data_IF_986342401746
#
_entry.id   IF_986342401746
#
_cell.length_a   1.000
_cell.length_b   1.000
_cell.length_c   1.000
_cell.angle_alpha   90.00
_cell.angle_beta   90.00
_cell.angle_gamma   90.00
#
_symmetry.space_group_name_H-M   'P 1'
#
loop_
_entity.id
_entity.type
_entity.pdbx_description
1 polymer ?
#
# COMPACT_ATOMS: atom_id res chain seq x y z
N UNK A 1 -4.33 -52.84 -17.48
CA UNK A 1 -5.10 -52.57 -15.76
C UNK A 1 -3.72 -52.94 -14.88
N UNK A 2 -3.07 -51.75 -14.50
CA UNK A 2 -4.20 -50.95 -13.91
C UNK A 2 -3.46 -49.28 -14.41
N UNK A 3 -4.48 -48.34 -14.77
CA UNK A 3 -4.06 -46.74 -14.38
C UNK A 3 -3.32 -46.54 -12.91
N UNK A 4 -2.02 -45.44 -13.47
CA UNK A 4 -1.31 -44.98 -11.81
C UNK A 4 -1.48 -43.18 -12.77
N UNK A 5 -2.58 -42.66 -12.45
CA UNK A 5 -2.82 -41.49 -12.71
C UNK A 5 -1.49 -40.95 -12.32
N UNK A 6 -0.79 -40.09 -13.56
CA UNK A 6 -0.19 -39.33 -13.32
C UNK A 6 -0.78 -37.96 -12.33
N UNK A 7 -0.41 -37.60 -11.61
CA UNK A 7 -1.19 -36.41 -11.00
C UNK A 7 -0.26 -35.57 -11.39
N UNK A 8 -0.31 -34.55 -12.57
CA UNK A 8 0.52 -33.73 -13.13
C UNK A 8 0.75 -32.46 -11.79
N UNK A 9 1.65 -32.32 -11.43
CA UNK A 9 2.14 -31.20 -9.81
C UNK A 9 2.93 -30.53 -10.79
N UNK A 10 1.33 -29.31 -10.53
CA UNK A 10 2.02 -27.77 -11.21
C UNK A 10 2.99 -27.49 -10.78
N UNK A 11 3.96 -26.52 -10.92
CA UNK A 11 5.02 -26.15 -9.95
C UNK A 11 4.18 -25.54 -9.19
N UNK A 12 4.66 -25.83 -7.79
CA UNK A 12 4.52 -25.36 -6.43
C UNK A 12 5.33 -24.07 -7.05
N UNK A 13 4.41 -22.95 -6.88
CA UNK A 13 5.17 -21.58 -7.43
C UNK A 13 4.97 -21.51 -5.81
N UNK A 14 6.37 -21.08 -5.37
CA UNK A 14 7.22 -21.32 -3.87
C UNK A 14 6.49 -19.65 -3.71
N UNK A 15 5.26 -20.25 -2.48
CA UNK A 15 4.64 -19.56 -1.28
C UNK A 15 6.12 -18.28 -0.53
N UNK A 16 7.31 -17.80 -0.86
CA UNK A 16 7.57 -17.25 -0.23
C UNK A 16 7.48 -15.69 -0.31
N UNK A 17 7.54 -14.85 0.38
CA UNK A 17 7.03 -13.38 0.95
C UNK A 17 8.13 -13.29 -0.08
N UNK A 18 7.45 -12.31 -0.82
CA UNK A 18 8.57 -11.27 -2.37
C UNK A 18 7.84 -9.96 -1.52
N UNK A 19 9.20 -9.77 -1.58
CA UNK A 19 9.53 -7.75 -1.66
C UNK A 19 8.57 -6.86 -2.48
N UNK A 20 7.26 -6.59 -1.94
CA UNK A 20 6.00 -6.15 -2.75
C UNK A 20 5.43 -5.23 -2.06
N UNK A 21 5.36 -4.36 -2.55
CA UNK A 21 4.68 -2.93 -2.29
C UNK A 21 3.58 -3.34 -1.19
N UNK A 22 3.16 -2.31 -0.28
CA UNK A 22 1.90 -2.30 0.55
C UNK A 22 0.73 -1.28 0.20
N UNK A 23 -0.47 -2.08 0.06
CA UNK A 23 -1.61 -1.35 -0.45
C UNK A 23 -2.62 -1.25 0.91
N UNK A 24 -3.24 -0.32 0.89
CA UNK A 24 -4.33 -0.41 2.31
C UNK A 24 -5.72 0.82 1.38
N UNK A 25 -6.81 0.32 1.76
CA UNK A 25 -8.03 0.97 1.15
C UNK A 25 -9.07 1.04 2.61
N UNK A 26 -9.70 1.84 3.33
CA UNK A 26 -10.20 2.96 4.28
C UNK A 26 -11.34 3.69 3.68
N UNK A 27 -12.57 3.46 3.67
CA UNK A 27 -14.04 3.66 3.19
C UNK A 27 -14.75 4.02 4.48
N UNK A 28 -16.14 4.69 4.82
CA UNK A 28 -17.06 4.74 5.10
C UNK A 28 -16.83 5.39 7.19
N UNK A 29 -15.41 5.94 7.06
CA UNK A 29 -15.10 6.17 8.23
C UNK A 29 -14.27 7.82 8.43
N UNK A 30 -15.14 8.76 9.44
CA UNK A 30 -14.28 10.13 9.01
C UNK A 30 -12.71 10.25 9.09
N UNK A 31 -12.09 11.15 8.46
CA UNK A 31 -10.30 11.18 9.06
C UNK A 31 -9.82 9.74 8.12
N UNK A 32 -10.27 9.39 7.34
CA UNK A 32 -10.22 7.74 6.45
C UNK A 32 -8.60 7.75 6.26
N UNK A 33 -7.67 9.12 5.98
CA UNK A 33 -6.50 9.44 5.91
C UNK A 33 -5.52 8.72 6.89
N UNK A 34 -6.30 9.00 8.18
CA UNK A 34 -5.22 8.87 9.48
C UNK A 34 -5.18 7.33 9.59
N UNK A 35 -6.26 6.60 9.46
CA UNK A 35 -6.14 5.28 9.76
C UNK A 35 -5.63 4.69 8.01
N UNK A 36 -5.43 5.34 7.44
CA UNK A 36 -4.43 4.84 6.19
C UNK A 36 -3.28 4.69 6.35
N UNK A 37 -2.83 6.31 7.43
CA UNK A 37 -1.69 6.29 7.58
C UNK A 37 -1.04 5.23 8.53
N UNK A 38 -1.70 4.57 9.41
CA UNK A 38 -1.31 3.84 10.47
C UNK A 38 -1.25 2.90 10.11
N UNK A 39 -2.00 2.70 9.29
CA UNK A 39 -2.05 0.95 8.52
C UNK A 39 -0.94 0.92 7.46
N UNK A 40 -0.41 1.86 6.74
CA UNK A 40 0.75 2.04 5.73
C UNK A 40 1.91 1.52 7.17
N UNK A 41 2.02 2.45 8.22
CA UNK A 41 2.83 2.79 8.95
C UNK A 41 2.92 1.04 9.53
N UNK A 42 2.01 0.35 9.58
CA UNK A 42 2.30 -1.24 9.96
C UNK A 42 2.59 -1.91 8.68
N UNK A 43 2.27 -1.53 7.83
CA UNK A 43 3.35 -2.02 6.36
C UNK A 43 4.34 -1.46 6.12
N UNK A 44 4.74 -0.56 7.03
CA UNK A 44 5.98 -0.04 6.40
C UNK A 44 7.37 -1.11 5.65
N UNK A 45 7.57 -2.47 6.42
CA UNK A 45 8.25 -3.46 6.15
C UNK A 45 8.08 -3.81 4.64
N UNK A 46 6.71 -3.63 3.75
CA UNK A 46 6.91 -3.76 2.43
C UNK A 46 7.28 -2.75 1.42
N UNK A 47 8.03 -1.62 1.90
CA UNK A 47 8.52 -0.30 1.16
C UNK A 47 8.85 0.51 2.18
N UNK A 48 10.17 1.21 2.02
CA UNK A 48 10.49 1.88 2.63
C UNK A 48 10.57 3.25 1.63
N UNK A 49 10.53 2.86 0.55
CA UNK A 49 11.67 3.89 -0.54
C UNK A 49 11.26 5.14 -0.86
N UNK A 50 9.13 4.91 -0.40
CA UNK A 50 8.20 6.38 -0.94
C UNK A 50 7.12 5.66 -0.40
N UNK A 51 6.37 7.00 0.42
CA UNK A 51 4.65 6.69 0.50
C UNK A 51 3.86 7.35 0.13
N UNK A 52 2.55 6.80 -0.25
CA UNK A 52 1.62 7.74 -0.66
C UNK A 52 -0.07 7.88 -0.27
N UNK A 53 -0.91 9.07 0.16
CA UNK A 53 -2.48 8.99 0.27
C UNK A 53 -2.45 9.33 -0.53
N UNK A 54 -4.08 9.00 -0.58
CA UNK A 54 -5.31 9.67 -1.84
C UNK A 54 -6.30 9.67 -0.83
N UNK A 55 -7.14 10.93 -0.60
CA UNK A 55 -8.34 10.98 -0.16
C UNK A 55 -9.30 11.38 -0.12
N UNK A 56 -10.26 10.84 -0.82
CA UNK A 56 -11.75 11.43 -1.39
C UNK A 56 -12.56 12.17 -0.30
N UNK A 57 -12.92 13.55 -0.92
CA UNK A 57 -14.13 14.32 -0.05
C UNK A 57 -15.19 14.82 -1.30
N UNK A 58 -16.55 14.55 -0.93
CA UNK A 58 -17.56 15.59 -2.16
C UNK A 58 -16.89 15.29 -3.36
N UNK A 59 -16.54 13.99 -3.90
CA UNK A 59 -16.33 13.18 -5.41
C UNK A 59 -14.64 14.04 -5.63
N UNK A 60 -14.08 14.87 -5.02
CA UNK A 60 -12.62 15.24 -5.30
C UNK A 60 -11.55 14.61 -4.24
N UNK A 61 -10.67 13.93 -5.26
CA UNK A 61 -9.34 13.24 -5.02
C UNK A 61 -8.39 14.55 -4.52
N UNK A 62 -7.69 14.41 -3.38
CA UNK A 62 -6.80 14.78 -2.73
C UNK A 62 -5.24 13.69 -2.70
N UNK A 63 -4.08 14.44 -2.65
CA UNK A 63 -2.80 13.02 -2.53
C UNK A 63 -1.56 13.32 -1.98
N UNK A 64 -1.29 13.30 -0.94
CA UNK A 64 0.28 14.06 -1.01
C UNK A 64 0.87 12.77 -0.79
N UNK A 65 2.15 12.85 -1.28
CA UNK A 65 3.07 11.06 -1.74
C UNK A 65 4.22 12.33 -0.87
N UNK A 66 5.64 11.16 -0.89
CA UNK A 66 7.09 11.55 -0.82
C UNK A 66 8.08 10.62 -0.90
N UNK A 67 8.88 10.86 -0.76
CA UNK A 67 10.23 9.77 -0.60
C UNK A 67 10.63 9.97 1.25
N UNK A 68 10.99 8.30 1.56
CA UNK A 68 11.34 7.86 2.44
C UNK A 68 10.22 7.44 3.25
N UNK A 69 9.81 6.86 4.97
CA UNK A 69 9.28 6.15 5.44
C UNK A 69 7.90 6.80 5.53
N UNK A 70 6.87 6.01 5.80
CA UNK A 70 5.88 6.80 6.48
C UNK A 70 5.52 7.79 7.17
N UNK A 71 6.82 7.85 8.28
CA UNK A 71 6.70 8.68 9.03
C UNK A 71 7.31 10.14 8.89
N UNK A 72 7.85 9.71 7.56
CA UNK A 72 8.73 11.11 7.09
C UNK A 72 7.89 11.90 5.91
N UNK A 73 6.75 11.59 5.35
CA UNK A 73 5.92 11.63 4.49
C UNK A 73 4.70 12.06 5.28
N UNK A 74 4.81 11.62 6.09
CA UNK A 74 3.38 12.23 6.77
C UNK A 74 3.11 12.51 8.25
N UNK A 75 3.55 13.87 8.69
CA UNK A 75 2.65 14.54 9.85
C UNK A 75 0.97 14.76 9.70
N UNK A 76 1.06 15.43 11.05
CA UNK A 76 -0.08 16.24 11.71
C UNK A 76 -1.03 17.55 10.15
N UNK A 77 0.29 17.81 9.79
CA UNK A 77 -0.01 19.18 8.79
C UNK A 77 -0.42 18.10 7.65
N UNK A 78 -0.07 17.38 6.95
CA UNK A 78 -0.43 16.68 5.64
C UNK A 78 -1.20 15.81 5.59
N UNK A 79 -1.79 15.21 6.72
CA UNK A 79 -2.58 14.67 6.88
C UNK A 79 -4.34 15.72 7.15
N UNK A 80 -4.03 16.70 7.66
CA UNK A 80 -5.04 17.46 7.75
C UNK A 80 -5.22 18.29 6.02
N UNK A 81 -4.61 18.11 5.43
CA UNK A 81 -4.60 18.73 3.94
C UNK A 81 -5.63 17.34 3.26
N UNK A 82 -5.65 15.92 3.86
CA UNK A 82 -6.36 14.49 2.95
C UNK A 82 -7.78 14.16 3.83
N UNK A 83 -8.64 15.28 3.93
CA UNK A 83 -9.66 15.03 4.47
C UNK A 83 -10.39 14.26 3.40
N UNK A 84 -11.85 13.57 4.33
CA UNK A 84 -12.86 12.76 3.42
C UNK A 84 -12.77 11.45 4.24
N UNK A 85 -14.01 10.62 3.77
CA UNK A 85 -14.52 9.07 4.24
C UNK A 85 -14.05 7.98 3.51
N UNK A 86 -13.18 8.48 2.48
CA UNK A 86 -12.44 7.00 1.63
C UNK A 86 -11.09 7.76 1.63
N UNK A 87 -9.95 6.95 1.73
CA UNK A 87 -8.94 6.91 1.32
C UNK A 87 -8.12 5.55 0.89
N UNK A 88 -6.91 5.67 0.12
CA UNK A 88 -6.20 4.94 -0.72
C UNK A 88 -4.80 4.46 0.32
N UNK A 89 -3.94 4.21 0.23
CA UNK A 89 -2.84 4.31 1.02
C UNK A 89 -1.58 3.02 0.05
N UNK A 90 -0.59 3.69 -0.14
CA UNK A 90 0.42 2.55 -1.02
C UNK A 90 2.06 3.11 -0.32
N UNK A 91 2.74 2.23 0.26
CA UNK A 91 4.19 1.91 1.01
C UNK A 91 4.98 1.55 -0.44
N UNK A 92 6.10 2.05 -0.95
CA UNK A 92 7.07 1.62 -2.42
C UNK A 92 7.73 1.03 -1.93
N UNK A 93 8.13 -0.40 -2.60
CA UNK A 93 9.55 -0.89 -2.54
C UNK A 93 10.29 -1.02 -4.06
N UNK A 94 11.57 -0.52 -4.04
CA UNK A 94 12.11 -0.43 -5.18
C UNK A 94 12.38 -1.58 -6.04
N UNK A 95 11.65 -1.67 -7.15
CA UNK A 95 11.93 -1.71 -8.38
C UNK A 95 13.13 -1.52 -9.46
N UNK A 96 13.39 -2.23 -10.24
CA UNK A 96 14.26 -1.85 -11.52
C UNK A 96 13.94 -0.68 -12.08
N UNK A 97 13.03 -0.31 -11.91
CA UNK A 97 12.44 0.94 -13.04
C UNK A 97 12.59 2.30 -11.67
N UNK A 98 13.68 2.03 -11.14
CA UNK A 98 13.97 3.18 -9.81
C UNK A 98 13.06 4.35 -9.24
N UNK A 99 13.62 5.20 -8.57
CA UNK A 99 12.59 5.95 -7.64
C UNK A 99 12.56 7.60 -8.23
N UNK A 100 11.68 7.19 -8.84
CA UNK A 100 10.41 8.16 -9.39
C UNK A 100 9.40 8.68 -8.41
N UNK A 101 9.05 9.94 -8.03
CA UNK A 101 8.18 10.51 -6.69
C UNK A 101 8.23 11.92 -7.97
#
# INVERSE_FOLDING_TARGET
MSEEAAHTLLPVVEDKPREECGVVGVSGIENASELAFLALYALQHRGQESAGICAVEDGRARIHKGPGLVSDVFGSAELAKLPGRAALGHVRYSTAGGNRI
#
